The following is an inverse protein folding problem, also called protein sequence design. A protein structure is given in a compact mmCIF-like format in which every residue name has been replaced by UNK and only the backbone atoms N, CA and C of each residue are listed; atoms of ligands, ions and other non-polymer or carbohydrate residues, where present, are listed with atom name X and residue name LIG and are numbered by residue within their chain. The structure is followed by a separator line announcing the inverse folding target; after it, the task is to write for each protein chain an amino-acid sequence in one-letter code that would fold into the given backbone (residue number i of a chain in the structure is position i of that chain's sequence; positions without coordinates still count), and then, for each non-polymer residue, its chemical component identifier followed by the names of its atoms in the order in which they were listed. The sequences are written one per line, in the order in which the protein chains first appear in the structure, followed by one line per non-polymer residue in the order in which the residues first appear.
data_IF_629186148394
#
_entry.id   IF_629186148394
#
_cell.length_a   1.000
_cell.length_b   1.000
_cell.length_c   1.000
_cell.angle_alpha   90.00
_cell.angle_beta   90.00
_cell.angle_gamma   90.00
#
_symmetry.space_group_name_H-M   'P 1'
#
loop_
_entity.id
_entity.type
_entity.pdbx_description
1 polymer ?
#
# COMPACT_ATOMS: atom_id res chain seq x y z
N UNK A 1 -35.60 -8.36 -1.08
CA UNK A 1 -34.01 -9.36 -0.56
C UNK A 1 -33.04 -8.93 -1.21
N UNK A 2 -32.27 -9.39 0.21
CA UNK A 2 -30.63 -8.68 1.16
C UNK A 2 -30.04 -8.44 -0.45
N UNK A 3 -29.35 -7.42 0.07
CA UNK A 3 -27.69 -7.00 -0.09
C UNK A 3 -27.29 -7.22 1.36
N UNK A 4 -27.04 -8.33 2.01
CA UNK A 4 -25.78 -8.40 2.58
C UNK A 4 -24.76 -8.61 2.26
N UNK A 5 -24.27 -7.44 1.65
CA UNK A 5 -22.95 -6.83 2.05
C UNK A 5 -22.12 -7.51 2.58
N UNK A 6 -21.79 -9.18 2.70
CA UNK A 6 -21.08 -9.60 3.54
C UNK A 6 -19.31 -8.23 3.35
N UNK A 7 -19.23 -7.70 3.71
CA UNK A 7 -18.44 -6.81 4.54
C UNK A 7 -17.22 -7.40 5.75
N UNK A 8 -16.76 -8.43 4.73
CA UNK A 8 -15.24 -9.17 5.55
C UNK A 8 -14.53 -8.20 4.99
N UNK A 9 -13.66 -7.54 6.21
CA UNK A 9 -12.90 -6.56 5.94
C UNK A 9 -11.52 -7.52 5.84
N UNK A 10 -11.26 -8.14 4.35
CA UNK A 10 -9.83 -8.96 4.40
C UNK A 10 -9.02 -7.96 4.72
N UNK A 11 -8.46 -8.41 5.85
CA UNK A 11 -7.07 -7.77 6.47
C UNK A 11 -5.78 -8.47 6.52
N UNK A 12 -4.69 -8.25 5.97
CA UNK A 12 -3.38 -9.06 5.96
C UNK A 12 -2.28 -8.11 6.71
N UNK A 13 -1.15 -9.18 6.98
CA UNK A 13 -0.05 -8.62 7.36
C UNK A 13 0.67 -8.55 6.55
N UNK A 14 1.73 -7.88 6.17
CA UNK A 14 3.00 -7.58 4.74
C UNK A 14 3.61 -6.58 5.82
N UNK A 15 5.08 -6.63 5.46
CA UNK A 15 6.43 -6.04 5.81
C UNK A 15 5.83 -5.47 7.15
N UNK A 16 5.11 -5.46 8.08
CA UNK A 16 5.12 -5.26 9.28
C UNK A 16 3.81 -4.48 9.49
N UNK A 17 3.49 -4.19 8.55
CA UNK A 17 1.85 -3.67 8.65
C UNK A 17 0.56 -4.12 8.46
N UNK A 18 -0.11 -3.60 9.10
CA UNK A 18 -1.37 -3.98 8.37
C UNK A 18 -2.28 -3.74 7.32
N UNK A 19 -2.32 -4.23 6.10
CA UNK A 19 -2.94 -3.92 5.08
C UNK A 19 -4.75 -4.08 5.19
N UNK A 20 -5.66 -3.09 4.93
CA UNK A 20 -6.56 -3.04 5.18
C UNK A 20 -7.65 -3.40 3.46
N UNK A 21 -8.66 -4.64 3.35
CA UNK A 21 -8.65 -4.51 1.62
C UNK A 21 -9.71 -2.83 1.18
N UNK A 22 -9.42 -2.28 0.54
CA UNK A 22 -10.21 -1.15 0.01
C UNK A 22 -11.00 -1.45 -1.06
N UNK A 23 -10.67 -2.48 -1.89
CA UNK A 23 -11.32 -2.95 -2.93
C UNK A 23 -10.95 -4.19 -3.62
N UNK A 24 -11.31 -4.95 -4.64
CA UNK A 24 -10.87 -6.12 -5.59
C UNK A 24 -9.62 -6.21 -5.42
N UNK A 25 -8.76 -5.17 -5.56
CA UNK A 25 -7.75 -5.25 -6.26
C UNK A 25 -6.61 -4.00 -5.54
N UNK A 26 -7.52 -3.35 -4.56
CA UNK A 26 -6.57 -2.24 -3.83
C UNK A 26 -6.58 -2.69 -1.81
N UNK A 27 -5.10 -2.53 -1.75
CA UNK A 27 -5.00 -3.13 -0.26
C UNK A 27 -4.21 -1.08 0.13
N UNK A 28 -4.47 -0.85 1.46
CA UNK A 28 -4.29 0.33 2.16
C UNK A 28 -3.60 0.31 3.59
N UNK A 29 -2.97 0.22 3.44
CA UNK A 29 -1.77 0.71 5.04
C UNK A 29 -1.69 1.91 5.42
N UNK A 30 -1.36 2.24 6.82
CA UNK A 30 -1.08 3.35 8.01
C UNK A 30 -0.26 3.17 8.48
N UNK A 31 1.15 3.72 8.89
CA UNK A 31 2.11 3.61 9.79
C UNK A 31 2.13 5.22 10.07
N UNK A 32 3.14 5.20 11.08
CA UNK A 32 4.08 6.48 11.41
C UNK A 32 4.55 7.43 10.45
N UNK A 33 5.36 7.27 9.55
CA UNK A 33 5.29 7.63 8.29
C UNK A 33 4.44 7.87 7.65
N UNK A 34 4.15 7.08 7.00
CA UNK A 34 3.44 7.59 5.35
C UNK A 34 1.59 6.23 5.13
N UNK A 35 0.86 7.23 4.47
CA UNK A 35 -0.07 6.45 4.15
C UNK A 35 0.16 5.52 2.86
N UNK A 36 -0.15 4.56 2.76
CA UNK A 36 0.61 3.69 1.78
C UNK A 36 -1.23 2.93 1.00
N UNK A 37 -0.91 2.81 -0.88
CA UNK A 37 -1.58 2.52 -1.14
C UNK A 37 -0.98 1.74 -2.43
N UNK A 38 -1.96 0.20 -2.00
CA UNK A 38 -1.27 -0.39 -3.27
C UNK A 38 -2.31 -1.25 -4.12
N UNK A 39 -2.20 -1.43 -5.33
CA UNK A 39 -3.06 -1.56 -6.38
C UNK A 39 -2.50 -2.87 -7.58
N UNK A 40 -3.55 -3.21 -7.99
CA UNK A 40 -3.13 -4.10 -8.98
C UNK A 40 -3.51 -3.82 -10.60
N UNK A 41 -2.80 -3.73 -11.38
CA UNK A 41 -3.80 -3.49 -12.66
C UNK A 41 -3.61 -4.10 -13.90
N UNK A 42 -4.03 -3.69 -15.20
CA UNK A 42 -4.61 -5.17 -15.66
C UNK A 42 -3.15 -5.93 -16.32
N UNK A 43 -2.29 -5.54 -16.23
CA UNK A 43 -0.80 -6.42 -16.65
C UNK A 43 -0.24 -7.44 -15.49
N UNK A 44 -1.75 -7.38 -14.57
CA UNK A 44 -1.27 -8.51 -13.47
C UNK A 44 -0.13 -8.16 -12.33
N UNK A 45 0.26 -7.08 -12.15
CA UNK A 45 1.63 -6.00 -11.61
C UNK A 45 0.68 -5.48 -10.51
N UNK A 46 1.72 -5.52 -9.51
CA UNK A 46 1.45 -4.79 -8.43
C UNK A 46 1.91 -3.28 -8.21
N UNK A 47 1.17 -1.88 -8.25
CA UNK A 47 1.63 -0.91 -8.03
C UNK A 47 1.36 -0.13 -6.67
N UNK A 48 1.88 0.70 -6.35
CA UNK A 48 1.72 1.52 -5.26
C UNK A 48 2.41 2.56 -5.02
N UNK A 49 1.45 3.72 -4.51
CA UNK A 49 1.86 4.78 -3.81
C UNK A 49 2.01 5.19 -2.58
N UNK A 50 2.51 6.04 -1.80
CA UNK A 50 2.39 5.94 -0.37
C UNK A 50 2.53 7.83 -0.20
N UNK A 51 1.83 8.35 0.57
CA UNK A 51 1.48 9.31 1.07
C UNK A 51 2.25 9.95 2.39
N UNK A 52 3.47 10.50 2.47
CA UNK A 52 3.80 11.00 3.52
C UNK A 52 4.02 12.90 3.89
N UNK A 53 3.68 13.45 5.19
CA UNK A 53 3.74 14.50 5.14
C UNK A 53 3.02 15.46 3.95
N UNK A 54 1.80 14.54 3.10
CA UNK A 54 0.99 15.66 2.22
C UNK A 54 1.64 15.68 0.51
N UNK A 55 3.10 15.04 0.56
CA UNK A 55 3.38 14.35 -0.46
C UNK A 55 3.35 12.75 -1.23
N UNK A 56 3.01 12.85 -2.63
CA UNK A 56 1.97 11.50 -2.88
C UNK A 56 3.46 11.58 -3.60
N UNK A 57 4.12 10.37 -3.55
CA UNK A 57 5.54 9.56 -4.09
C UNK A 57 4.62 8.44 -4.85
N UNK A 58 4.83 7.94 -5.72
CA UNK A 58 4.33 6.55 -6.68
C UNK A 58 5.92 5.77 -7.12
N UNK A 59 5.62 4.66 -7.06
CA UNK A 59 6.58 3.54 -6.52
C UNK A 59 7.20 4.17 -8.54
N UNK A 60 8.54 3.75 -8.73
CA UNK A 60 9.18 3.37 -10.22
C UNK A 60 8.89 1.97 -10.40
N UNK A 61 9.04 1.15 -9.28
CA UNK A 61 8.91 -0.39 -9.60
C UNK A 61 7.58 -0.86 -9.16
N UNK A 62 7.67 -2.14 -10.23
CA UNK A 62 6.31 -2.82 -10.07
C UNK A 62 6.44 -4.14 -10.25
N UNK A 63 6.16 -5.25 -9.48
CA UNK A 63 6.01 -6.96 -9.75
C UNK A 63 4.98 -7.38 -9.39
N UNK A 64 4.77 -8.85 -9.77
CA UNK A 64 3.47 -9.83 -9.93
C UNK A 64 3.59 -10.08 -8.17
N UNK A 65 4.30 -10.58 -7.39
CA UNK A 65 4.17 -10.73 -5.75
C UNK A 65 3.94 -9.51 -4.92
N UNK A 66 2.59 -9.58 -4.62
CA UNK A 66 2.26 -8.85 -3.18
C UNK A 66 2.77 -8.27 -1.91
N UNK A 67 3.50 -9.75 -1.45
CA UNK A 67 4.40 -9.46 -0.56
C UNK A 67 5.63 -8.69 -0.49
N UNK A 68 6.49 -9.20 -1.94
CA UNK A 68 7.75 -8.06 -2.12
C UNK A 68 7.24 -6.89 -2.63
N UNK A 69 6.21 -6.51 -3.05
CA UNK A 69 6.07 -5.54 -3.46
C UNK A 69 5.71 -4.34 -2.52
N UNK A 70 4.70 -5.14 -0.63
CA UNK A 70 4.67 -4.14 0.41
C UNK A 70 6.18 -4.16 1.09
N UNK A 71 6.81 -4.83 1.12
CA UNK A 71 8.25 -5.17 1.57
C UNK A 71 9.14 -3.49 0.76
N UNK A 72 9.16 -4.00 -0.53
CA UNK A 72 9.71 -2.71 -1.49
C UNK A 72 9.33 -1.10 -0.92
N UNK A 73 7.52 -1.11 -1.20
CA UNK A 73 7.06 -0.07 -0.51
C UNK A 73 7.80 0.60 0.84
N UNK A 74 7.48 -0.08 1.56
CA UNK A 74 7.62 0.06 2.92
C UNK A 74 8.79 0.77 3.43
N UNK A 75 10.16 -0.08 2.96
CA UNK A 75 10.98 0.23 2.92
C UNK A 75 11.36 1.12 2.57
N UNK A 76 10.77 1.63 1.38
CA UNK A 76 11.31 2.69 0.44
C UNK A 76 10.69 3.92 1.15
N UNK A 77 9.86 4.38 1.64
CA UNK A 77 8.60 4.74 2.29
C UNK A 77 9.62 5.49 3.56
N UNK A 78 10.09 4.43 4.01
CA UNK A 78 11.18 4.63 5.80
C UNK A 78 12.62 5.30 5.21
N UNK A 79 13.10 5.07 4.15
CA UNK A 79 14.11 5.23 3.51
C UNK A 79 14.42 6.45 2.91
N UNK A 80 12.96 7.08 2.52
CA UNK A 80 13.17 8.80 2.28
C UNK A 80 13.67 9.41 3.26
N UNK A 81 15.10 10.64 2.49
CA UNK A 81 15.33 11.02 3.55
C UNK A 81 13.76 12.08 3.94
N UNK A 82 14.05 12.71 4.74
CA UNK A 82 13.38 13.65 5.04
C UNK A 82 14.07 14.85 5.18
N UNK A 83 13.52 15.22 3.65
CA UNK A 83 15.05 16.59 3.21
C UNK A 83 13.92 17.88 4.16
N UNK A 84 12.98 17.77 5.23
CA UNK A 84 13.00 18.55 6.12
C UNK A 84 13.31 18.81 7.41
N UNK A 85 14.49 17.59 7.66
CA UNK A 85 15.38 17.64 8.71
C UNK A 85 17.18 18.69 8.27
N UNK A 86 16.38 20.38 8.14
CA UNK A 86 17.54 21.33 8.55
C UNK A 86 17.03 22.02 9.30
#
# INVERSE_FOLDING_TARGET
MALKATTGIDVMMLAGLTWERSGKNCWTATDRFAHYTIFRDIDQRWYGEWERDGEKTRADWSCPILETFAEYMVDHARRQPNENAH
#
